data_IF_533591064370
#
_entry.id   IF_533591064370
#
_cell.length_a   1.000
_cell.length_b   1.000
_cell.length_c   1.000
_cell.angle_alpha   90.00
_cell.angle_beta   90.00
_cell.angle_gamma   90.00
#
_symmetry.space_group_name_H-M   'P 1'
#
loop_
_entity.id
_entity.type
_entity.pdbx_description
1 polymer ?
#
# COMPACT_ATOMS: atom_id res chain seq x y z
N UNK A 1 -28.88 -18.38 68.30
CA UNK A 1 -30.49 -18.22 67.32
C UNK A 1 -29.67 -17.41 65.88
N UNK A 2 -29.81 -18.34 65.08
CA UNK A 2 -28.80 -17.84 64.02
C UNK A 2 -29.14 -16.83 63.25
N UNK A 3 -27.74 -16.13 62.56
CA UNK A 3 -27.94 -14.86 61.87
C UNK A 3 -27.37 -15.50 60.63
N UNK A 4 -28.27 -15.28 59.76
CA UNK A 4 -28.46 -15.82 58.44
C UNK A 4 -27.53 -14.83 57.35
N UNK A 5 -26.07 -15.42 56.51
CA UNK A 5 -25.14 -14.92 55.66
C UNK A 5 -25.78 -14.89 54.66
N UNK A 6 -26.29 -13.31 54.33
CA UNK A 6 -27.13 -12.18 53.60
C UNK A 6 -25.88 -12.67 51.91
N UNK A 7 -26.12 -13.35 51.05
CA UNK A 7 -25.06 -13.46 50.25
C UNK A 7 -26.00 -12.60 49.45
N UNK A 8 -24.98 -11.43 48.60
CA UNK A 8 -26.09 -10.53 47.95
C UNK A 8 -25.21 -10.96 46.86
N UNK A 9 -26.24 -11.74 45.89
CA UNK A 9 -25.66 -11.52 44.88
C UNK A 9 -26.05 -10.50 43.71
N UNK A 10 -24.90 -10.03 43.96
CA UNK A 10 -25.09 -8.91 42.97
C UNK A 10 -24.67 -9.22 41.42
N UNK A 11 -25.81 -8.66 40.11
CA UNK A 11 -25.94 -9.14 38.89
C UNK A 11 -25.24 -9.12 37.78
N UNK A 12 -24.55 -10.37 37.63
CA UNK A 12 -23.33 -10.00 36.78
C UNK A 12 -24.07 -9.85 35.37
N UNK A 13 -24.62 -8.42 34.95
CA UNK A 13 -25.31 -8.58 33.82
C UNK A 13 -24.63 -7.44 32.70
N UNK A 14 -23.98 -6.56 33.12
CA UNK A 14 -23.30 -5.75 32.12
C UNK A 14 -21.71 -5.68 31.67
N UNK A 15 -21.49 -7.00 31.57
CA UNK A 15 -20.03 -7.35 31.36
C UNK A 15 -20.12 -8.09 29.73
N UNK A 16 -21.03 -7.76 28.51
CA UNK A 16 -21.23 -8.26 27.51
C UNK A 16 -21.10 -6.98 26.48
N UNK A 17 -20.78 -5.51 26.89
CA UNK A 17 -20.24 -5.03 25.93
C UNK A 17 -19.24 -5.33 25.35
N UNK A 18 -19.51 -6.21 23.89
CA UNK A 18 -19.04 -6.66 22.78
C UNK A 18 -17.21 -5.86 22.94
N UNK A 19 -16.36 -6.65 23.42
CA UNK A 19 -15.01 -5.98 22.60
C UNK A 19 -14.93 -6.93 21.11
N UNK A 20 -15.64 -6.06 20.19
CA UNK A 20 -15.10 -6.20 18.75
C UNK A 20 -13.93 -5.63 18.79
N UNK A 21 -12.89 -6.85 18.83
CA UNK A 21 -11.78 -6.49 18.97
C UNK A 21 -11.83 -6.49 17.16
N UNK A 22 -11.50 -5.46 16.50
CA UNK A 22 -11.58 -5.19 14.66
C UNK A 22 -10.14 -5.32 14.90
N UNK A 23 -9.58 -6.49 14.65
CA UNK A 23 -7.83 -6.85 14.58
C UNK A 23 -8.10 -6.54 13.21
N UNK A 24 -7.92 -4.97 12.87
CA UNK A 24 -6.95 -4.88 12.04
C UNK A 24 -5.88 -5.18 12.06
N UNK A 25 -5.76 -6.11 11.03
CA UNK A 25 -4.03 -6.63 11.17
C UNK A 25 -3.37 -5.46 10.50
N UNK A 26 -2.57 -4.51 11.65
CA UNK A 26 -1.68 -3.85 11.06
C UNK A 26 -0.37 -4.70 10.40
N UNK A 27 -1.10 -4.72 9.07
CA UNK A 27 -0.11 -5.41 7.96
C UNK A 27 0.93 -4.46 8.16
N UNK A 28 2.26 -4.32 8.02
CA UNK A 28 3.16 -3.34 7.90
C UNK A 28 3.40 -2.24 6.53
N UNK A 29 2.38 -0.81 7.14
CA UNK A 29 2.55 -0.91 6.17
C UNK A 29 3.46 -0.16 5.09
N UNK A 30 2.91 -0.99 3.54
CA UNK A 30 3.93 -1.24 2.94
C UNK A 30 4.48 -2.86 2.34
N UNK A 31 4.05 -3.98 2.98
CA UNK A 31 4.23 -4.63 2.83
C UNK A 31 2.56 -5.13 1.80
N UNK A 32 1.62 -4.63 1.86
CA UNK A 32 0.48 -5.03 1.03
C UNK A 32 1.06 -4.42 -0.64
N UNK A 33 1.62 -3.19 -0.54
CA UNK A 33 2.51 -2.81 -1.84
C UNK A 33 3.23 -3.47 -2.65
N UNK A 34 4.05 -4.08 -1.67
CA UNK A 34 5.13 -4.94 -2.58
C UNK A 34 4.54 -6.04 -2.75
N UNK A 35 3.72 -6.73 -2.21
CA UNK A 35 2.71 -8.08 -2.74
C UNK A 35 2.18 -7.93 -4.07
N UNK A 36 1.36 -6.52 -3.85
CA UNK A 36 0.52 -6.40 -4.96
C UNK A 36 1.49 -6.33 -6.18
N UNK A 37 2.55 -5.69 -6.30
CA UNK A 37 3.85 -5.29 -7.02
C UNK A 37 4.21 -6.75 -7.41
N UNK A 38 4.65 -7.35 -6.81
CA UNK A 38 5.47 -9.10 -7.19
C UNK A 38 4.57 -9.66 -7.82
N UNK A 39 3.02 -10.03 -6.96
CA UNK A 39 2.11 -10.58 -7.60
C UNK A 39 2.04 -10.35 -8.75
N UNK A 40 1.68 -8.78 -9.07
CA UNK A 40 0.58 -8.51 -10.64
C UNK A 40 2.27 -8.88 -11.96
N UNK A 41 3.22 -8.84 -11.31
CA UNK A 41 4.17 -8.77 -12.64
C UNK A 41 4.76 -10.05 -12.61
N UNK A 42 4.45 -11.25 -11.44
CA UNK A 42 4.64 -12.80 -11.72
C UNK A 42 3.52 -13.25 -12.74
N UNK A 43 2.02 -12.48 -12.19
CA UNK A 43 1.39 -13.05 -12.91
C UNK A 43 1.59 -12.17 -14.85
N UNK A 44 2.48 -11.48 -14.75
CA UNK A 44 2.47 -11.04 -16.63
C UNK A 44 2.05 -9.90 -16.54
N UNK A 45 1.83 -8.92 -15.95
CA UNK A 45 1.55 -7.42 -15.94
C UNK A 45 2.08 -6.39 -16.13
N UNK A 46 2.00 -5.93 -16.85
CA UNK A 46 2.69 -5.07 -17.08
C UNK A 46 3.29 -3.76 -15.94
N UNK A 47 4.49 -3.43 -15.84
CA UNK A 47 5.25 -2.28 -14.81
C UNK A 47 4.12 -1.06 -14.41
N UNK A 48 3.27 -0.59 -15.47
CA UNK A 48 2.85 0.44 -15.22
C UNK A 48 1.33 0.25 -14.14
N UNK A 49 0.76 -1.17 -15.08
CA UNK A 49 -0.26 -1.14 -14.08
C UNK A 49 -0.28 -1.62 -12.99
N UNK A 50 1.16 -2.78 -12.69
CA UNK A 50 1.35 -3.23 -11.19
C UNK A 50 1.73 -2.28 -10.29
N UNK A 51 2.84 -1.14 -10.73
CA UNK A 51 3.30 0.04 -10.48
C UNK A 51 1.90 1.12 -9.74
N UNK A 52 0.84 1.20 -10.74
CA UNK A 52 0.11 2.27 -10.35
C UNK A 52 -0.89 1.50 -8.99
N UNK A 53 -0.93 0.09 -9.50
CA UNK A 53 -1.93 -0.24 -8.21
C UNK A 53 -0.71 -0.77 -6.62
N UNK A 54 0.34 -0.86 -6.92
CA UNK A 54 1.03 -0.81 -5.36
C UNK A 54 1.25 0.64 -5.16
N UNK A 55 1.49 1.57 -5.71
CA UNK A 55 1.81 2.39 -5.57
C UNK A 55 0.65 3.27 -4.41
N UNK A 56 -0.47 3.46 -5.33
CA UNK A 56 -1.64 3.56 -4.47
C UNK A 56 -2.38 2.62 -2.96
N UNK A 57 -2.04 1.27 -2.78
CA UNK A 57 -1.86 1.01 -1.84
C UNK A 57 -0.85 1.66 -0.82
N UNK A 58 0.78 2.14 -1.39
CA UNK A 58 1.26 2.43 -0.53
C UNK A 58 0.90 3.59 0.16
N UNK A 59 0.52 4.58 -0.79
CA UNK A 59 -0.30 6.07 -0.51
C UNK A 59 -0.87 5.81 0.59
N UNK A 60 -2.18 4.91 0.49
CA UNK A 60 -3.44 4.61 1.42
C UNK A 60 -2.66 4.28 2.48
N UNK A 61 -1.98 3.07 2.71
CA UNK A 61 -1.27 2.45 4.22
C UNK A 61 -0.62 3.55 5.12
N UNK A 62 -0.15 4.70 3.85
CA UNK A 62 1.01 5.10 5.03
C UNK A 62 0.05 6.73 5.25
N UNK A 63 -0.73 7.19 5.46
CA UNK A 63 -2.26 8.14 5.83
C UNK A 63 -1.59 9.05 6.53
N UNK A 64 -1.61 10.01 6.13
CA UNK A 64 -1.18 11.51 6.42
C UNK A 64 -1.42 12.61 6.02
N UNK A 65 -0.83 14.01 6.02
CA UNK A 65 -0.88 14.89 5.79
C UNK A 65 0.42 14.97 4.42
N UNK A 66 1.30 13.92 4.92
CA UNK A 66 2.36 13.67 3.86
C UNK A 66 1.57 12.73 3.16
N UNK A 67 1.28 12.84 1.83
CA UNK A 67 1.85 11.76 0.39
C UNK A 67 3.11 11.43 0.28
N UNK A 68 3.46 10.13 0.66
CA UNK A 68 4.75 9.50 -0.28
C UNK A 68 4.92 10.23 -1.79
N UNK A 69 5.92 9.82 -2.15
CA UNK A 69 6.56 10.34 -3.23
C UNK A 69 6.77 8.78 -3.84
N UNK A 70 6.47 8.96 -5.26
CA UNK A 70 6.50 7.91 -6.19
C UNK A 70 8.08 6.85 -6.14
N UNK A 71 8.78 7.59 -5.63
CA UNK A 71 10.02 7.33 -5.56
C UNK A 71 10.48 7.08 -4.13
N UNK A 72 10.05 7.46 -3.11
CA UNK A 72 10.13 6.92 -1.38
C UNK A 72 9.18 5.72 -1.91
N UNK A 73 8.12 5.34 -2.36
CA UNK A 73 7.31 4.35 -2.93
C UNK A 73 8.23 3.11 -3.09
N UNK A 74 9.20 3.68 -4.78
CA UNK A 74 9.88 2.04 -5.09
C UNK A 74 10.81 2.29 -3.80
N UNK A 75 11.76 3.10 -3.16
CA UNK A 75 12.51 2.65 -2.45
C UNK A 75 11.81 1.65 -1.19
N UNK A 76 10.55 1.67 -0.94
CA UNK A 76 9.83 0.67 -0.21
C UNK A 76 9.77 -0.55 -0.63
N UNK A 77 9.44 -0.61 -1.66
CA UNK A 77 9.54 -2.00 -2.60
C UNK A 77 10.76 -2.30 -2.55
N UNK A 78 11.88 -1.61 -3.03
CA UNK A 78 13.21 -2.58 -3.27
C UNK A 78 13.49 -3.06 -1.74
N UNK A 79 13.28 -2.42 -0.75
CA UNK A 79 13.95 -2.60 0.55
C UNK A 79 13.34 -4.18 1.02
N UNK A 80 12.13 -3.87 0.85
CA UNK A 80 11.44 -5.12 1.15
C UNK A 80 11.29 -6.74 0.54
N UNK A 81 11.61 -6.58 -0.99
CA UNK A 81 12.04 -7.49 -1.46
C UNK A 81 13.17 -7.81 -1.24
N UNK A 82 14.17 -7.14 -1.24
CA UNK A 82 15.96 -7.44 -0.81
C UNK A 82 15.96 -7.88 0.53
N UNK A 83 15.17 -7.71 1.53
CA UNK A 83 14.86 -8.01 2.80
C UNK A 83 14.32 -8.63 3.07
N UNK A 84 13.51 -9.40 2.40
CA UNK A 84 12.95 -10.92 2.34
C UNK A 84 12.80 -12.10 0.99
N UNK A 85 14.23 -11.53 0.47
CA UNK A 85 14.64 -12.42 -0.33
C UNK A 85 13.58 -14.01 -0.52
N UNK A 86 13.90 -14.50 0.21
CA UNK A 86 13.12 -16.10 0.06
C UNK A 86 11.28 -16.17 -0.52
N UNK A 87 10.41 -14.96 0.00
CA UNK A 87 9.26 -14.29 -0.29
C UNK A 87 9.58 -14.26 -1.90
N UNK A 88 10.29 -13.17 -2.46
CA UNK A 88 10.51 -12.44 -3.14
C UNK A 88 11.35 -12.55 -4.20
N UNK A 89 11.96 -13.95 -4.25
CA UNK A 89 13.16 -14.61 -5.24
C UNK A 89 12.37 -13.86 -6.55
N UNK A 90 11.68 -14.81 -7.21
CA UNK A 90 10.52 -13.90 -8.82
C UNK A 90 10.93 -12.69 -8.90
N UNK A 91 10.65 -11.71 -7.92
CA UNK A 91 10.36 -10.27 -8.01
C UNK A 91 11.52 -9.71 -8.37
N UNK A 92 12.56 -9.76 -7.79
CA UNK A 92 14.13 -8.99 -8.20
C UNK A 92 14.30 -9.00 -9.38
N UNK A 93 13.63 -9.62 -10.32
CA UNK A 93 14.19 -9.05 -12.03
C UNK A 93 13.62 -7.96 -12.44
N UNK A 94 12.20 -7.88 -11.61
CA UNK A 94 11.80 -6.55 -11.66
C UNK A 94 11.90 -5.19 -10.85
N UNK A 95 12.96 -4.80 -10.23
CA UNK A 95 13.28 -4.02 -9.22
C UNK A 95 14.09 -2.78 -9.84
N UNK A 96 14.29 -3.02 -11.16
CA UNK A 96 15.21 -1.88 -11.77
C UNK A 96 14.68 -1.06 -12.77
N UNK A 97 12.94 -1.75 -13.12
CA UNK A 97 12.01 -0.99 -13.33
C UNK A 97 11.22 0.64 -12.90
N UNK A 98 11.19 0.14 -11.46
CA UNK A 98 10.82 1.17 -10.49
C UNK A 98 11.36 2.04 -10.43
N UNK A 99 12.73 2.58 -11.11
CA UNK A 99 12.82 3.98 -11.28
C UNK A 99 12.72 4.25 -13.04
N UNK A 100 12.14 5.17 -13.38
CA UNK A 100 12.58 5.78 -14.44
C UNK A 100 14.16 5.91 -14.74
N UNK A 101 14.46 5.47 -15.88
CA UNK A 101 16.18 5.84 -16.58
C UNK A 101 15.97 7.16 -16.95
N UNK A 102 16.96 8.47 -16.33
CA UNK A 102 16.95 9.75 -16.58
C UNK A 102 17.08 9.93 -17.84
N UNK A 103 16.84 9.10 -18.83
CA UNK A 103 16.31 10.21 -20.42
C UNK A 103 14.92 10.46 -20.48
N UNK A 104 14.26 9.60 -19.95
CA UNK A 104 12.48 9.61 -19.87
C UNK A 104 11.88 10.58 -19.27
N UNK A 105 12.67 11.39 -18.34
CA UNK A 105 12.52 12.94 -17.48
C UNK A 105 12.32 13.62 -17.99
N UNK A 106 12.76 13.92 -19.16
CA UNK A 106 12.81 14.82 -20.24
C UNK A 106 11.96 15.12 -21.52
N UNK A 107 11.46 13.84 -21.67
CA UNK A 107 10.37 13.52 -23.03
C UNK A 107 9.06 14.02 -22.98
N UNK A 108 8.76 14.26 -21.46
CA UNK A 108 6.97 14.15 -21.23
C UNK A 108 6.30 15.36 -21.76
N UNK A 109 7.61 16.82 -21.81
CA UNK A 109 6.92 17.59 -22.85
C UNK A 109 6.81 17.83 -24.58
N UNK A 110 6.69 17.63 -25.34
CA UNK A 110 6.33 18.01 -26.49
C UNK A 110 5.79 17.41 -27.32
N UNK A 111 4.71 16.81 -27.61
CA UNK A 111 4.46 16.39 -28.67
C UNK A 111 2.28 17.20 -28.52
N UNK A 112 2.69 18.33 -30.07
CA UNK A 112 1.46 18.48 -30.28
C UNK A 112 0.71 18.08 -31.31
N UNK A 113 -0.44 17.23 -31.62
CA UNK A 113 -1.12 16.52 -32.43
C UNK A 113 -1.80 15.77 -32.19
N UNK A 114 -3.29 16.51 -32.47
CA UNK A 114 -4.84 15.22 -32.54
C UNK A 114 -4.63 13.66 -31.84
N UNK A 115 -4.53 13.37 -30.73
CA UNK A 115 -4.90 12.00 -30.41
C UNK A 115 -5.38 12.17 -29.42
N UNK A 116 -6.31 10.55 -28.70
CA UNK A 116 -6.74 10.59 -27.53
C UNK A 116 -6.00 10.41 -26.68
N UNK A 117 -6.49 10.59 -25.06
CA UNK A 117 -5.46 10.93 -23.91
C UNK A 117 -5.41 9.75 -23.75
N UNK A 118 -4.34 9.25 -22.96
CA UNK A 118 -3.13 7.84 -23.26
C UNK A 118 -3.25 8.18 -21.44
N UNK A 119 -3.32 6.61 -20.84
CA UNK A 119 -3.61 6.54 -19.75
C UNK A 119 -1.96 7.02 -18.62
N UNK A 120 -1.02 7.77 -19.72
CA UNK A 120 0.19 8.44 -18.96
C UNK A 120 -0.23 10.03 -18.82
N UNK A 121 -0.96 10.38 -19.22
CA UNK A 121 -1.43 12.16 -19.30
C UNK A 121 -2.43 12.00 -17.85
N UNK A 122 -3.14 11.17 -17.62
CA UNK A 122 -3.83 11.29 -15.80
C UNK A 122 -2.90 10.91 -15.41
N UNK A 123 -1.50 10.31 -15.70
CA UNK A 123 -0.65 10.43 -14.09
C UNK A 123 0.44 11.25 -13.67
N UNK A 124 0.09 12.59 -15.05
CA UNK A 124 0.59 14.02 -14.40
C UNK A 124 -0.45 14.49 -13.92
N UNK A 125 -1.48 14.94 -13.88
CA UNK A 125 -2.44 15.55 -13.57
C UNK A 125 -2.92 15.84 -12.37
N UNK A 126 -2.27 14.18 -11.32
CA UNK A 126 -2.57 14.00 -10.00
C UNK A 126 -1.10 14.85 -9.44
N UNK A 127 0.01 15.13 -9.96
CA UNK A 127 1.27 15.92 -10.19
C UNK A 127 0.96 16.94 -9.17
N UNK A 128 0.09 17.91 -9.77
CA UNK A 128 -0.20 19.50 -9.77
C UNK A 128 -0.88 20.12 -9.26
N UNK A 129 -1.59 19.49 -8.02
CA UNK A 129 -2.40 20.32 -7.05
C UNK A 129 -2.07 20.67 -5.42
N UNK A 130 -1.32 21.63 -5.34
CA UNK A 130 -0.91 22.27 -4.27
C UNK A 130 -2.14 22.62 -3.47
#
# INVERSE_FOLDING_TARGET
MSLRRKVLLLPISIVALTTSTLIGSITNAGSQGVDIYCVMRNGGNDHASSWQAAYQSIKNERGGLFKISPRQAATIIVQQVVGSQDKYSDCTKYLGELYPKAEEELTSTTSNGKGQPTKQDQYMDDRYDY
#
